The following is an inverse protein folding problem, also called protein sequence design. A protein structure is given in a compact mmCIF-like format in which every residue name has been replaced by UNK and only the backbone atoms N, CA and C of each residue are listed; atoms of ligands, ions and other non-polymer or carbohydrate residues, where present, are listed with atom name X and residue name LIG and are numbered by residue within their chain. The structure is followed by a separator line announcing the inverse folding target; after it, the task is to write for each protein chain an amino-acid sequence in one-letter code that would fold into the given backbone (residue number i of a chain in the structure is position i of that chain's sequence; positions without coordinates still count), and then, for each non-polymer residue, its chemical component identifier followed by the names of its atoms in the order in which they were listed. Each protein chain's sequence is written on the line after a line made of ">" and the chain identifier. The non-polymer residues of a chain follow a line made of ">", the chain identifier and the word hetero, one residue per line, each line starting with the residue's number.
data_IF_815604795285
#
_entry.id   IF_815604795285
#
_cell.length_a   1.000
_cell.length_b   1.000
_cell.length_c   1.000
_cell.angle_alpha   90.00
_cell.angle_beta   90.00
_cell.angle_gamma   90.00
#
_symmetry.space_group_name_H-M   'P 1'
#
loop_
_entity.id
_entity.type
_entity.pdbx_description
1 polymer ?
#
# COMPACT_ATOMS: atom_id res chain seq x y z
N UNK A 1 -10.22 -24.51 23.38
CA UNK A 1 -10.00 -23.36 22.04
C UNK A 1 -11.25 -22.67 22.16
N UNK A 2 -11.87 -22.07 22.87
CA UNK A 2 -12.80 -20.94 23.21
C UNK A 2 -12.30 -19.74 23.38
N UNK A 3 -11.58 -19.39 23.85
CA UNK A 3 -10.65 -18.18 24.31
C UNK A 3 -10.05 -17.51 23.53
N UNK A 4 -9.55 -17.98 22.75
CA UNK A 4 -8.99 -16.45 21.44
C UNK A 4 -10.59 -16.16 20.79
N UNK A 5 -11.22 -16.80 20.17
CA UNK A 5 -12.59 -16.36 19.53
C UNK A 5 -12.89 -15.37 20.28
N UNK A 6 -12.84 -14.84 22.12
CA UNK A 6 -13.48 -13.67 22.75
C UNK A 6 -12.59 -12.79 22.34
N UNK A 7 -11.13 -13.12 22.85
CA UNK A 7 -10.52 -12.10 22.58
C UNK A 7 -9.97 -10.73 21.33
N UNK A 8 -10.87 -11.78 19.75
CA UNK A 8 -10.58 -10.76 18.85
C UNK A 8 -12.13 -10.01 18.55
N UNK A 9 -12.76 -10.11 19.66
CA UNK A 9 -14.09 -9.76 20.00
C UNK A 9 -14.70 -7.91 20.10
N UNK A 10 -13.32 -8.34 21.19
CA UNK A 10 -14.10 -7.37 22.21
C UNK A 10 -13.30 -5.92 22.17
N UNK A 11 -12.47 -6.02 21.26
CA UNK A 11 -11.47 -4.79 20.49
C UNK A 11 -12.12 -3.84 19.80
N UNK A 12 -13.29 -3.96 19.25
CA UNK A 12 -14.23 -3.41 18.27
C UNK A 12 -15.16 -2.25 18.73
N UNK A 13 -14.88 -1.97 19.85
CA UNK A 13 -15.77 -1.02 20.30
C UNK A 13 -15.18 0.23 21.29
N UNK A 14 -14.53 1.50 20.48
CA UNK A 14 -14.01 2.49 20.70
C UNK A 14 -14.48 3.82 19.68
N UNK A 15 -15.51 4.47 20.03
CA UNK A 15 -15.83 5.73 19.75
C UNK A 15 -15.75 6.38 18.90
N UNK A 16 -16.73 7.10 17.84
CA UNK A 16 -17.14 7.86 16.67
C UNK A 16 -17.20 9.01 17.58
N UNK A 17 -16.79 9.87 17.76
CA UNK A 17 -16.65 11.49 18.31
C UNK A 17 -16.85 12.31 16.90
N UNK A 18 -18.10 12.59 16.85
CA UNK A 18 -18.38 14.05 15.44
C UNK A 18 -17.94 14.61 14.97
N UNK A 19 -16.43 15.36 14.78
CA UNK A 19 -16.08 16.24 14.26
C UNK A 19 -16.59 17.16 12.95
N UNK A 20 -17.26 17.91 12.87
CA UNK A 20 -17.25 19.25 11.94
C UNK A 20 -16.20 19.59 11.49
N UNK A 21 -15.66 18.70 10.34
CA UNK A 21 -14.70 19.35 9.90
C UNK A 21 -14.85 19.50 8.10
N UNK A 22 -14.30 20.90 7.44
CA UNK A 22 -14.48 21.01 6.29
C UNK A 22 -14.40 19.88 5.41
N UNK A 23 -15.69 19.75 4.03
CA UNK A 23 -15.82 18.30 3.92
C UNK A 23 -13.65 18.13 3.07
N UNK A 24 -13.60 16.65 4.03
CA UNK A 24 -12.32 16.04 3.17
C UNK A 24 -12.14 16.26 2.28
N UNK A 25 -10.62 16.05 1.50
CA UNK A 25 -10.59 16.28 0.14
C UNK A 25 -10.25 14.71 -0.20
N UNK A 26 -10.70 14.20 -1.09
CA UNK A 26 -10.80 13.10 -1.64
C UNK A 26 -8.93 12.81 -1.55
N UNK A 27 -8.04 12.94 -1.69
CA UNK A 27 -6.89 12.79 -0.95
C UNK A 27 -6.77 12.38 0.53
N UNK A 28 -7.01 13.34 1.22
CA UNK A 28 -7.25 13.19 2.54
C UNK A 28 -7.84 11.84 3.06
N UNK A 29 -9.33 11.20 2.19
CA UNK A 29 -10.26 10.00 2.53
C UNK A 29 -9.07 8.86 2.44
N UNK A 30 -8.77 9.12 1.33
CA UNK A 30 -7.47 7.75 0.84
C UNK A 30 -6.20 7.99 1.69
N UNK A 31 -5.67 8.53 1.91
CA UNK A 31 -4.23 8.40 2.91
C UNK A 31 -4.97 8.21 4.00
N UNK A 32 -6.00 8.36 4.99
CA UNK A 32 -6.70 8.41 6.18
C UNK A 32 -7.10 6.11 5.84
N UNK A 33 -7.32 5.92 4.99
CA UNK A 33 -7.86 4.91 4.38
C UNK A 33 -6.26 3.84 4.85
N UNK A 34 -5.93 4.61 3.85
CA UNK A 34 -4.58 3.27 3.74
C UNK A 34 -3.47 3.68 5.09
N UNK A 35 -3.90 4.22 5.59
CA UNK A 35 -3.22 4.67 7.24
C UNK A 35 -4.10 3.23 8.02
N UNK A 36 -5.16 3.44 7.94
CA UNK A 36 -6.24 2.56 8.41
C UNK A 36 -6.04 0.89 8.33
N UNK A 37 -5.96 1.06 7.07
CA UNK A 37 -6.01 -0.05 6.75
C UNK A 37 -4.52 -1.23 6.68
N UNK A 38 -3.14 -0.36 6.63
CA UNK A 38 -1.99 -0.65 6.96
C UNK A 38 -2.45 -1.17 8.66
N UNK A 39 -2.51 -0.49 9.11
CA UNK A 39 -2.78 -0.89 10.77
C UNK A 39 -3.70 -2.07 10.58
N UNK A 40 -4.71 -2.51 10.03
CA UNK A 40 -5.72 -3.44 10.10
C UNK A 40 -4.97 -4.85 9.43
N UNK A 41 -4.27 -4.93 8.26
CA UNK A 41 -3.24 -5.92 8.00
C UNK A 41 -2.17 -6.15 8.54
N UNK A 42 -1.28 -5.39 8.99
CA UNK A 42 0.03 -5.29 9.72
C UNK A 42 0.33 -6.66 11.02
N UNK A 43 -0.36 -6.92 11.32
CA UNK A 43 -0.21 -8.58 12.50
C UNK A 43 -0.70 -9.72 11.38
N UNK A 44 -1.98 -9.73 10.39
CA UNK A 44 -1.79 -10.27 9.34
C UNK A 44 -0.57 -10.95 8.93
N UNK A 45 0.02 -9.86 7.69
CA UNK A 45 1.08 -10.10 7.46
C UNK A 45 2.14 -10.36 8.22
N UNK A 46 2.15 -10.42 9.29
CA UNK A 46 3.49 -10.58 10.52
C UNK A 46 3.21 -12.09 10.44
N UNK A 47 1.98 -12.59 10.50
CA UNK A 47 1.26 -14.07 10.73
C UNK A 47 1.49 -14.84 9.22
N UNK A 48 1.39 -14.39 8.58
CA UNK A 48 2.08 -14.91 7.38
C UNK A 48 3.17 -15.16 6.49
N UNK A 49 4.14 -14.18 7.23
CA UNK A 49 5.54 -14.40 6.92
C UNK A 49 5.73 -15.32 7.70
N UNK A 50 5.70 -15.44 9.16
CA UNK A 50 6.30 -16.50 9.82
C UNK A 50 5.38 -17.55 9.90
N UNK A 51 4.31 -17.88 9.05
CA UNK A 51 3.74 -19.51 9.06
C UNK A 51 4.30 -19.89 7.90
N UNK A 52 4.43 -19.03 6.45
CA UNK A 52 5.56 -19.40 5.59
C UNK A 52 6.80 -19.60 5.81
N UNK A 53 7.80 -19.15 6.30
CA UNK A 53 9.27 -19.47 7.16
C UNK A 53 9.25 -21.13 7.54
N UNK A 54 8.89 -21.65 7.79
CA UNK A 54 8.54 -23.12 8.22
C UNK A 54 8.23 -23.88 7.01
N UNK A 55 7.29 -23.61 6.05
CA UNK A 55 7.31 -24.12 4.35
C UNK A 55 8.16 -23.93 3.43
N UNK A 56 8.87 -22.68 3.51
CA UNK A 56 10.20 -22.41 2.99
C UNK A 56 11.44 -23.62 3.01
N UNK A 57 11.55 -23.31 4.53
CA UNK A 57 12.91 -24.07 5.16
C UNK A 57 12.87 -25.60 4.82
N UNK A 58 11.41 -26.67 4.54
CA UNK A 58 10.93 -27.61 4.70
C UNK A 58 10.89 -28.01 2.85
N UNK A 59 10.62 -26.57 1.97
CA UNK A 59 11.03 -26.99 0.65
C UNK A 59 12.88 -27.07 0.19
N UNK A 60 13.44 -26.57 0.73
CA UNK A 60 14.91 -26.29 0.75
C UNK A 60 15.73 -27.64 1.39
N UNK A 61 14.91 -28.06 2.25
CA UNK A 61 15.35 -29.11 3.21
C UNK A 61 15.05 -30.57 2.30
N UNK A 62 14.20 -30.54 1.36
CA UNK A 62 14.04 -31.86 0.66
C UNK A 62 14.58 -31.50 -1.12
N UNK A 63 15.29 -30.45 -1.07
CA UNK A 63 15.98 -30.24 -2.03
C UNK A 63 15.63 -29.51 -3.17
N UNK A 64 13.53 -28.86 -3.44
CA UNK A 64 13.15 -27.96 -3.81
C UNK A 64 13.55 -26.76 -3.62
N UNK A 65 14.72 -26.06 -4.44
CA UNK A 65 14.90 -24.67 -4.33
C UNK A 65 14.12 -24.05 -5.18
N UNK A 66 13.79 -24.09 -6.22
CA UNK A 66 13.29 -23.74 -7.06
C UNK A 66 11.41 -22.91 -6.12
N UNK A 67 10.76 -24.29 -6.07
CA UNK A 67 9.79 -23.93 -4.95
C UNK A 67 9.69 -23.42 -4.30
N UNK A 68 11.09 -23.34 -3.33
CA UNK A 68 11.17 -22.68 -1.80
C UNK A 68 11.63 -20.68 -2.46
N UNK A 69 11.73 -20.56 -3.85
CA UNK A 69 12.55 -19.30 -4.12
C UNK A 69 11.06 -19.07 -4.60
N UNK A 70 9.66 -19.62 -5.72
CA UNK A 70 8.94 -19.38 -6.00
C UNK A 70 7.64 -18.84 -5.03
N UNK A 71 7.59 -19.69 -4.08
CA UNK A 71 6.75 -19.24 -2.71
C UNK A 71 7.27 -17.97 -1.97
N UNK A 72 8.56 -17.71 -2.09
CA UNK A 72 9.42 -16.44 -1.15
C UNK A 72 8.61 -15.37 -2.12
N UNK A 73 8.84 -15.78 -3.46
CA UNK A 73 8.14 -14.38 -4.75
C UNK A 73 6.92 -13.92 -4.31
N UNK A 74 5.86 -14.97 -4.25
CA UNK A 74 4.64 -15.01 -3.84
C UNK A 74 4.26 -14.71 -2.83
N UNK A 75 4.86 -14.56 -1.59
CA UNK A 75 5.00 -14.40 -0.05
C UNK A 75 4.95 -12.88 -0.84
N UNK A 76 6.47 -11.75 -1.04
CA UNK A 76 6.01 -10.55 -1.26
C UNK A 76 5.14 -10.67 -2.30
N UNK A 77 4.39 -10.97 -3.25
CA UNK A 77 3.07 -10.27 -3.54
C UNK A 77 1.96 -10.12 -2.99
N UNK A 78 1.75 -11.07 -1.80
CA UNK A 78 0.73 -11.04 -0.74
C UNK A 78 0.50 -10.39 0.12
N UNK A 79 2.43 -9.80 0.05
CA UNK A 79 2.35 -8.57 1.41
C UNK A 79 2.02 -7.31 0.70
N UNK A 80 2.50 -7.31 -0.30
CA UNK A 80 1.99 -6.07 -1.40
C UNK A 80 0.70 -6.11 -1.66
N UNK A 81 -0.05 -7.19 -1.41
CA UNK A 81 -1.86 -6.88 -1.56
C UNK A 81 -2.41 -7.57 -2.95
N UNK A 82 -1.05 -7.87 -3.64
CA UNK A 82 -1.49 -8.38 -4.77
C UNK A 82 -2.14 -10.01 -5.06
N UNK A 83 -2.62 -10.39 -5.87
CA UNK A 83 -3.30 -11.54 -6.24
C UNK A 83 -2.22 -12.61 -7.17
N UNK A 84 -1.78 -13.68 -5.93
CA UNK A 84 -0.96 -14.80 -6.53
C UNK A 84 -2.22 -15.81 -7.13
N UNK A 85 -2.24 -16.00 -8.66
CA UNK A 85 -2.67 -16.62 -9.50
C UNK A 85 -2.74 -17.88 -9.26
N UNK A 86 -0.94 -18.80 -9.40
CA UNK A 86 -0.99 -19.59 -8.84
C UNK A 86 0.03 -19.63 -8.08
N UNK A 87 -0.47 -20.06 -6.81
CA UNK A 87 0.08 -20.54 -5.71
C UNK A 87 1.29 -21.57 -5.67
N UNK A 88 2.09 -21.51 -5.42
CA UNK A 88 3.22 -22.68 -4.49
C UNK A 88 2.10 -23.76 -4.14
N UNK A 89 1.88 -25.15 -4.29
CA UNK A 89 1.71 -26.05 -3.43
C UNK A 89 1.54 -26.25 -2.41
N UNK A 90 2.02 -26.03 -1.90
CA UNK A 90 2.51 -26.41 -0.58
C UNK A 90 1.77 -24.74 0.37
N UNK A 91 1.64 -23.53 -0.39
CA UNK A 91 0.80 -22.44 0.20
C UNK A 91 -0.34 -22.10 -0.36
N UNK A 92 -0.94 -23.10 -1.01
CA UNK A 92 -2.31 -22.66 -1.67
C UNK A 92 -2.82 -22.59 -0.46
N UNK A 93 -3.45 -23.40 0.61
CA UNK A 93 -4.63 -23.20 1.68
C UNK A 93 -3.99 -21.66 3.14
N UNK A 94 -2.81 -21.65 3.07
CA UNK A 94 -1.87 -20.51 3.47
C UNK A 94 -2.71 -19.45 3.06
N UNK A 95 -2.48 -19.21 1.81
CA UNK A 95 -2.92 -17.82 1.39
C UNK A 95 -4.46 -17.63 1.09
N UNK A 96 -4.95 -18.64 1.18
CA UNK A 96 -6.74 -18.87 0.80
C UNK A 96 -7.03 -17.91 2.50
N UNK A 97 -6.28 -18.20 3.41
CA UNK A 97 -7.26 -17.95 5.09
C UNK A 97 -6.39 -16.59 4.71
N UNK A 98 -5.42 -16.28 4.55
CA UNK A 98 -4.47 -15.06 4.57
C UNK A 98 -5.54 -14.08 3.91
N UNK A 99 -6.11 -14.41 2.46
CA UNK A 99 -6.87 -13.58 1.92
C UNK A 99 -8.36 -13.60 2.49
N UNK A 100 -8.63 -14.80 2.95
CA UNK A 100 -10.04 -14.36 3.85
C UNK A 100 -10.01 -13.69 4.94
N UNK A 101 -9.01 -13.66 5.82
CA UNK A 101 -8.61 -13.08 6.91
C UNK A 101 -8.11 -11.27 6.72
N UNK A 102 -7.48 -11.12 5.67
CA UNK A 102 -7.73 -10.31 5.00
C UNK A 102 -8.91 -8.68 4.57
N UNK A 103 -9.85 -9.63 3.92
CA UNK A 103 -10.71 -9.27 3.47
C UNK A 103 -11.73 -8.78 4.68
N UNK A 104 -11.84 -9.44 5.83
CA UNK A 104 -12.52 -9.14 6.97
C UNK A 104 -12.29 -8.10 7.41
N UNK A 105 -10.72 -8.29 7.55
CA UNK A 105 -9.70 -7.13 8.12
C UNK A 105 -10.10 -5.95 7.43
N UNK A 106 -10.37 -5.47 6.35
CA UNK A 106 -10.56 -4.66 5.55
C UNK A 106 -11.55 -3.96 5.31
N UNK A 107 -12.80 -5.04 5.47
CA UNK A 107 -13.75 -4.69 5.62
C UNK A 107 -14.62 -3.52 6.38
N UNK A 108 -14.19 -3.30 7.95
CA UNK A 108 -14.63 -1.88 8.77
C UNK A 108 -14.17 -0.77 8.07
N UNK A 109 -12.57 -0.59 7.51
CA UNK A 109 -12.01 0.34 7.18
C UNK A 109 -12.62 0.51 5.96
N UNK A 110 -13.24 -0.40 4.72
CA UNK A 110 -13.45 0.07 4.02
C UNK A 110 -15.17 0.70 3.55
N UNK A 111 -15.79 0.21 4.85
CA UNK A 111 -16.98 0.79 4.98
C UNK A 111 -17.20 1.99 5.31
N UNK A 112 -16.38 2.36 6.50
CA UNK A 112 -16.32 4.02 6.97
C UNK A 112 -15.74 4.95 6.03
N UNK A 113 -14.67 4.42 5.18
CA UNK A 113 -14.37 5.40 4.17
C UNK A 113 -14.89 5.93 3.06
N UNK A 114 -16.20 4.33 2.62
CA UNK A 114 -16.83 4.85 1.37
C UNK A 114 -18.04 5.67 2.19
N UNK A 115 -18.56 5.68 3.17
CA UNK A 115 -19.66 6.65 3.93
C UNK A 115 -19.16 7.93 4.29
N UNK A 116 -17.89 7.87 4.43
CA UNK A 116 -17.25 9.82 3.61
C UNK A 116 -17.75 9.81 3.09
N UNK A 117 -16.94 9.21 1.45
CA UNK A 117 -17.02 9.59 0.59
C UNK A 117 -18.51 10.00 0.05
N UNK A 118 -19.43 9.06 0.20
CA UNK A 118 -20.61 9.10 0.23
C UNK A 118 -21.38 10.50 0.61
N UNK A 119 -21.68 10.80 1.95
CA UNK A 119 -21.82 11.95 2.67
C UNK A 119 -21.06 13.11 1.83
N UNK A 120 -20.11 12.97 1.40
CA UNK A 120 -19.75 14.33 0.31
C UNK A 120 -20.30 14.47 -0.69
N UNK A 121 -20.72 13.02 -1.84
CA UNK A 121 -21.30 13.57 -2.95
C UNK A 121 -22.86 13.58 -2.85
N UNK A 122 -23.32 13.44 -1.44
CA UNK A 122 -24.65 14.30 -1.26
C UNK A 122 -24.65 15.62 -0.58
N UNK A 123 -23.78 15.86 -0.11
CA UNK A 123 -23.94 17.63 0.27
C UNK A 123 -23.21 18.48 -1.20
N UNK A 124 -23.10 17.70 -1.85
CA UNK A 124 -22.11 18.76 -3.25
C UNK A 124 -23.13 18.94 -4.22
N UNK A 125 -24.06 19.62 -3.77
CA UNK A 125 -24.98 19.91 -4.84
C UNK A 125 -24.93 21.12 -5.42
N UNK A 126 -23.57 20.86 -6.15
CA UNK A 126 -22.73 21.98 -6.90
C UNK A 126 -21.42 21.82 -6.96
N UNK A 127 -20.87 20.38 -6.65
CA UNK A 127 -19.19 20.41 -6.67
C UNK A 127 -18.95 20.17 -8.23
N UNK A 128 -18.06 20.85 -8.43
CA UNK A 128 -16.94 20.67 -9.14
C UNK A 128 -17.05 19.53 -10.21
N UNK A 129 -16.79 18.67 -11.24
CA UNK A 129 -16.94 17.28 -11.94
C UNK A 129 -15.54 16.74 -11.53
N UNK A 130 -14.65 17.50 -11.34
CA UNK A 130 -13.03 17.21 -11.22
C UNK A 130 -13.41 16.02 -9.73
N UNK A 131 -14.11 16.96 -8.74
CA UNK A 131 -14.05 16.41 -7.79
C UNK A 131 -14.56 15.43 -7.15
N UNK A 132 -16.12 14.98 -7.67
CA UNK A 132 -16.77 14.25 -7.99
C UNK A 132 -16.02 12.83 -8.98
N UNK A 133 -15.17 12.91 -9.98
CA UNK A 133 -14.30 11.90 -10.77
C UNK A 133 -13.26 11.74 -10.06
N UNK A 134 -12.13 12.26 -8.78
CA UNK A 134 -11.22 12.01 -7.84
C UNK A 134 -12.05 11.32 -6.46
N UNK A 135 -13.45 11.17 -6.41
CA UNK A 135 -13.85 10.53 -5.17
C UNK A 135 -14.20 9.33 -5.48
N UNK A 136 -14.95 9.35 -7.08
CA UNK A 136 -15.02 8.03 -7.96
C UNK A 136 -13.91 7.24 -8.05
N UNK A 137 -12.97 7.87 -8.34
CA UNK A 137 -11.17 6.84 -8.40
C UNK A 137 -10.51 6.61 -6.49
N UNK A 138 -11.19 7.50 -5.76
CA UNK A 138 -10.83 7.01 -3.99
C UNK A 138 -11.73 6.04 -3.96
N UNK A 139 -12.81 5.55 -4.51
CA UNK A 139 -13.80 5.03 -4.10
C UNK A 139 -13.01 3.62 -4.80
N UNK A 140 -12.89 3.42 -5.68
CA UNK A 140 -12.63 2.20 -6.65
C UNK A 140 -11.21 1.62 -6.04
N UNK A 141 -10.51 2.86 -5.80
CA UNK A 141 -9.24 1.78 -4.83
C UNK A 141 -9.34 1.55 -3.45
N UNK A 142 -10.32 2.03 -2.73
CA UNK A 142 -11.04 1.59 -1.31
C UNK A 142 -11.52 0.16 -1.67
N UNK A 143 -12.53 -0.12 -2.84
CA UNK A 143 -13.38 -1.09 -2.60
C UNK A 143 -12.29 -2.05 -3.40
N UNK A 144 -11.63 -2.07 -4.31
CA UNK A 144 -10.00 -3.30 -4.64
C UNK A 144 -9.23 -3.45 -3.17
N UNK A 145 -9.07 -2.46 -2.23
CA UNK A 145 -8.70 -3.11 -0.79
C UNK A 145 -7.50 -2.76 -0.91
N UNK A 146 -6.98 -1.84 -1.73
CA UNK A 146 -5.68 -1.21 -1.88
C UNK A 146 -5.15 -0.85 -0.58
N UNK A 147 -3.59 -0.91 0.37
CA UNK A 147 -3.46 -0.91 1.10
C UNK A 147 -1.93 0.05 0.96
N UNK A 148 -1.64 -0.10 -0.51
CA UNK A 148 -0.81 0.76 -0.48
C UNK A 148 -0.99 0.71 -2.11
N UNK A 149 -0.58 2.25 -2.89
CA UNK A 149 0.16 1.76 -4.11
C UNK A 149 1.75 2.28 -3.49
N UNK A 150 2.79 1.49 -3.74
CA UNK A 150 3.86 1.65 -3.84
C UNK A 150 4.23 1.72 -5.22
N UNK A 151 4.08 3.26 -5.05
CA UNK A 151 5.20 3.96 -6.30
C UNK A 151 6.63 3.63 -5.84
N UNK A 152 6.91 2.49 -6.49
CA UNK A 152 8.27 2.18 -5.97
C UNK A 152 9.40 3.37 -7.34
N UNK A 153 9.15 4.61 -6.58
CA UNK A 153 9.77 5.74 -7.19
C UNK A 153 10.52 5.90 -6.66
N UNK A 154 12.25 6.02 -7.03
CA UNK A 154 13.39 6.28 -6.18
C UNK A 154 13.41 8.13 -6.27
N UNK A 155 13.45 8.45 -4.59
CA UNK A 155 12.72 9.41 -4.29
C UNK A 155 13.97 10.28 -4.21
N UNK A 156 15.33 9.31 -4.36
CA UNK A 156 16.79 10.08 -4.65
C UNK A 156 17.18 9.35 -5.88
N UNK A 157 17.65 9.79 -7.46
CA UNK A 157 19.14 10.17 -8.19
C UNK A 157 20.16 10.57 -7.53
N UNK A 158 21.17 9.58 -7.49
CA UNK A 158 22.63 9.85 -7.58
C UNK A 158 23.46 10.07 -9.06
N UNK A 159 24.03 11.00 -9.15
CA UNK A 159 24.71 11.01 -10.48
C UNK A 159 26.34 11.27 -10.17
N UNK A 160 26.85 9.86 -10.63
CA UNK A 160 27.93 10.03 -10.69
C UNK A 160 29.16 10.51 -12.41
N UNK A 161 30.12 11.45 -12.12
CA UNK A 161 30.35 11.61 -13.45
C UNK A 161 31.63 9.99 -13.76
N UNK A 162 31.63 9.16 -12.66
CA UNK A 162 32.77 7.84 -13.21
C UNK A 162 32.06 6.62 -12.09
N UNK A 163 31.91 5.68 -12.66
CA UNK A 163 31.40 4.14 -11.64
C UNK A 163 31.57 4.25 -10.37
N UNK A 164 33.11 5.07 -10.17
CA UNK A 164 33.38 4.35 -8.41
C UNK A 164 33.70 6.05 -8.41
N UNK A 165 33.48 7.34 -8.85
CA UNK A 165 33.63 8.70 -8.63
C UNK A 165 32.72 8.89 -7.25
N UNK A 166 32.65 10.35 -7.16
CA UNK A 166 31.98 10.75 -5.85
C UNK A 166 30.70 11.12 -6.46
N UNK A 167 29.78 11.37 -5.45
CA UNK A 167 28.33 11.84 -6.40
C UNK A 167 28.66 13.46 -6.28
N UNK A 168 27.99 13.52 -7.56
CA UNK A 168 28.19 14.86 -8.27
C UNK A 168 26.76 15.84 -7.86
N UNK A 169 25.48 15.14 -8.57
CA UNK A 169 24.66 15.64 -8.36
C UNK A 169 23.32 14.88 -7.25
N UNK A 170 22.20 15.22 -6.87
CA UNK A 170 21.55 14.20 -6.13
C UNK A 170 20.01 14.89 -6.80
N UNK A 171 19.28 14.05 -7.29
CA UNK A 171 18.00 14.66 -8.17
C UNK A 171 16.63 13.93 -6.75
N UNK A 172 16.13 14.98 -6.10
CA UNK A 172 15.03 14.48 -5.16
C UNK A 172 13.83 15.06 -5.80
N UNK A 173 13.23 13.64 -5.94
CA UNK A 173 11.52 13.64 -6.60
C UNK A 173 10.81 13.41 -5.17
N UNK A 174 9.76 14.77 -5.03
CA UNK A 174 8.54 14.57 -3.96
C UNK A 174 6.99 13.60 -4.18
N UNK A 175 6.47 13.28 -3.86
CA UNK A 175 5.12 12.51 -3.78
C UNK A 175 4.10 13.74 -4.32
N UNK A 176 4.66 15.10 -4.06
CA UNK A 176 3.52 16.17 -4.04
C UNK A 176 4.09 16.55 -5.67
N UNK A 177 4.45 15.84 -6.38
CA UNK A 177 4.55 16.43 -7.76
C UNK A 177 5.90 17.14 -7.90
N UNK A 178 6.98 17.70 -6.99
CA UNK A 178 7.89 18.21 -6.59
C UNK A 178 8.84 17.58 -6.88
N UNK A 179 10.22 18.48 -7.72
CA UNK A 179 11.30 17.91 -7.82
C UNK A 179 12.55 19.27 -7.63
N UNK A 180 13.31 18.50 -7.28
CA UNK A 180 15.10 19.42 -6.94
C UNK A 180 16.07 18.63 -7.35
N UNK A 181 17.07 19.60 -8.08
CA UNK A 181 18.38 19.09 -8.23
C UNK A 181 18.97 19.71 -7.51
N UNK A 182 20.26 19.25 -6.26
CA UNK A 182 20.70 19.76 -5.87
C UNK A 182 22.45 19.06 -6.15
N UNK A 183 23.15 20.18 -6.45
CA UNK A 183 24.66 19.74 -6.47
C UNK A 183 25.72 19.51 -4.88
N UNK A 184 25.63 18.21 -4.96
CA UNK A 184 26.56 17.86 -3.62
C UNK A 184 28.14 18.62 -3.30
N UNK A 185 28.81 19.26 -4.45
CA UNK A 185 29.79 19.61 -4.61
C UNK A 185 29.49 21.06 -3.44
N UNK A 186 28.65 21.77 -4.27
CA UNK A 186 28.58 23.02 -3.34
C UNK A 186 27.12 23.18 -2.74
N UNK A 187 26.70 22.08 -2.16
CA UNK A 187 25.62 22.23 -1.08
C UNK A 187 24.63 22.79 -1.64
N UNK A 188 24.01 23.82 -2.97
CA UNK A 188 23.35 24.17 -3.67
C UNK A 188 22.10 23.70 -4.31
N UNK A 189 20.89 24.12 -4.16
CA UNK A 189 19.55 24.00 -4.66
C UNK A 189 20.38 24.17 -5.93
N UNK A 190 20.50 23.60 -7.09
CA UNK A 190 20.76 24.20 -8.40
C UNK A 190 19.44 24.48 -9.26
N UNK A 191 18.31 23.49 -9.01
CA UNK A 191 17.17 23.68 -9.66
C UNK A 191 16.04 23.28 -9.06
N UNK A 192 14.66 23.54 -9.65
CA UNK A 192 13.57 22.93 -8.76
C UNK A 192 12.29 22.73 -9.65
N UNK A 193 11.33 22.27 -9.64
CA UNK A 193 10.19 21.66 -10.89
C UNK A 193 9.35 21.30 -10.65
N UNK A 194 8.05 21.34 -11.31
CA UNK A 194 6.94 19.77 -11.07
C UNK A 194 7.56 19.33 -11.96
N UNK A 195 6.21 17.98 -11.76
CA UNK A 195 6.71 16.45 -12.32
C UNK A 195 5.16 15.95 -11.99
N UNK A 196 4.77 15.07 -13.00
CA UNK A 196 3.31 15.13 -13.43
C UNK A 196 4.07 13.28 -13.38
N UNK A 197 3.76 12.43 -13.15
CA UNK A 197 3.49 10.99 -13.33
C UNK A 197 2.45 10.57 -14.79
N UNK A 198 2.86 10.54 -15.78
CA UNK A 198 2.36 10.33 -16.89
C UNK A 198 2.30 8.47 -16.97
N UNK A 199 0.96 8.07 -16.70
CA UNK A 199 0.97 6.72 -16.99
C UNK A 199 1.44 6.07 -18.35
N UNK A 200 2.72 5.79 -18.82
CA UNK A 200 2.58 4.77 -18.97
C UNK A 200 3.36 3.31 -18.74
N UNK A 201 2.87 2.31 -18.62
CA UNK A 201 3.10 1.04 -18.80
C UNK A 201 4.48 0.69 -19.61
N UNK A 202 4.71 -0.44 -18.93
CA UNK A 202 5.55 -1.67 -19.70
C UNK A 202 7.02 -1.34 -19.76
N UNK A 203 8.08 -0.92 -19.30
CA UNK A 203 9.85 -1.51 -19.28
C UNK A 203 9.45 -2.99 -19.65
N UNK A 204 10.15 -3.56 -20.45
CA UNK A 204 10.75 -4.58 -20.63
C UNK A 204 12.23 -5.23 -19.55
#
# INVERSE_FOLDING_TARGET
>A
MRFMKQLLLALLLVSFTSISALADSPEAILKDYRKAATQAVERLNQSLEKAATPIITKLVASGDTAGAEELTAQLKEKLAGESVLKPQASAVQLFSLYDEARAKALAPVQKSSIARIDSQLKTAGGAKLETVTELGKVREEIEAGRVSHEVNFPLVWTYHMTATGPVMAELTLSPDGKWKLKNTQTGVVSETGEWVQVKRNILD
#
